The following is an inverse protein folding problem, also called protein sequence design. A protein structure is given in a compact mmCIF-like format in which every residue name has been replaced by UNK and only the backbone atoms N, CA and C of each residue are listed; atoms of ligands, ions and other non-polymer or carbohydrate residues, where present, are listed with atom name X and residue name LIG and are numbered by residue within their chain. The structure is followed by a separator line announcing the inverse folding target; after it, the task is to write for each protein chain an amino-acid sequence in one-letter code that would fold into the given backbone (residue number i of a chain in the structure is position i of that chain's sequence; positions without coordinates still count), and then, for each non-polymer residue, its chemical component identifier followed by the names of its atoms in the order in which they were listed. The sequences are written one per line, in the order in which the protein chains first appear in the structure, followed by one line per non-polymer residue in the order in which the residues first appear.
data_IF_655785073060
#
_entry.id   IF_655785073060
#
_cell.length_a   1.000
_cell.length_b   1.000
_cell.length_c   1.000
_cell.angle_alpha   90.00
_cell.angle_beta   90.00
_cell.angle_gamma   90.00
#
_symmetry.space_group_name_H-M   'P 1'
#
loop_
_entity.id
_entity.type
_entity.pdbx_description
1 polymer ?
#
# COMPACT_ATOMS: atom_id res chain seq x y z
N UNK A 1 1.99 0.44 25.56
CA UNK A 1 3.16 -0.45 25.21
C UNK A 1 2.33 -1.58 23.82
N UNK A 2 2.71 -1.11 22.70
CA UNK A 2 2.07 -1.99 21.65
C UNK A 2 2.67 -3.73 21.56
N UNK A 3 1.96 -4.31 21.98
CA UNK A 3 2.64 -6.25 22.06
C UNK A 3 3.00 -6.30 20.14
N UNK A 4 3.96 -7.28 20.28
CA UNK A 4 4.80 -7.35 19.01
C UNK A 4 3.97 -8.34 18.34
N UNK A 5 3.73 -8.57 17.50
CA UNK A 5 2.85 -9.71 16.32
C UNK A 5 3.38 -10.99 16.86
N UNK A 6 2.62 -12.05 16.73
CA UNK A 6 2.84 -13.22 17.00
C UNK A 6 4.21 -13.77 15.78
N UNK A 7 4.77 -13.53 14.86
CA UNK A 7 5.27 -13.69 14.41
C UNK A 7 7.11 -12.74 14.74
N UNK A 8 7.38 -11.85 14.87
CA UNK A 8 8.14 -11.35 15.38
C UNK A 8 8.24 -11.37 16.56
N UNK A 9 7.57 -12.05 17.35
CA UNK A 9 7.40 -12.91 19.08
C UNK A 9 8.06 -14.50 18.52
N UNK A 10 7.72 -14.61 17.63
CA UNK A 10 8.63 -16.56 17.01
C UNK A 10 9.96 -15.88 16.55
N UNK A 11 10.52 -14.83 16.02
CA UNK A 11 11.66 -14.49 15.32
C UNK A 11 12.54 -14.12 16.96
N UNK A 12 12.03 -14.00 17.61
CA UNK A 12 13.04 -13.05 18.85
C UNK A 12 13.33 -14.44 19.53
N UNK A 13 12.12 -15.76 19.78
CA UNK A 13 12.85 -16.83 20.18
C UNK A 13 13.63 -17.98 19.44
N UNK A 14 13.87 -17.39 18.36
CA UNK A 14 14.94 -17.71 17.31
C UNK A 14 15.90 -16.77 17.09
N UNK A 15 16.71 -16.44 17.64
CA UNK A 15 17.50 -15.25 17.57
C UNK A 15 18.81 -16.14 17.63
N UNK A 16 18.81 -17.30 18.02
CA UNK A 16 20.37 -17.45 17.69
C UNK A 16 20.34 -17.85 15.83
N UNK A 17 19.38 -17.92 15.10
CA UNK A 17 19.58 -17.87 13.37
C UNK A 17 19.74 -16.52 13.28
N UNK A 18 19.93 -15.32 13.57
CA UNK A 18 20.21 -14.24 13.28
C UNK A 18 21.52 -14.05 13.25
N UNK A 19 22.68 -14.27 12.23
CA UNK A 19 23.88 -14.00 12.60
C UNK A 19 24.30 -13.34 11.31
N UNK A 20 25.14 -12.95 11.45
CA UNK A 20 26.11 -11.76 10.62
C UNK A 20 25.53 -10.63 10.64
N UNK A 21 25.82 -10.14 9.42
CA UNK A 21 25.03 -8.93 8.42
C UNK A 21 23.39 -9.46 8.27
N UNK A 22 22.68 -8.52 8.44
CA UNK A 22 21.30 -9.56 8.58
C UNK A 22 19.83 -8.32 7.87
N UNK A 23 19.43 -9.14 7.17
CA UNK A 23 18.26 -8.42 6.00
C UNK A 23 16.38 -8.92 7.05
N UNK A 24 15.82 -8.06 7.07
CA UNK A 24 14.58 -8.54 7.35
C UNK A 24 14.03 -7.92 6.04
N UNK A 25 12.86 -8.31 5.52
CA UNK A 25 11.83 -8.26 4.40
C UNK A 25 10.60 -8.44 4.95
N UNK A 26 9.43 -7.48 4.84
CA UNK A 26 8.67 -7.34 5.01
C UNK A 26 7.58 -7.11 6.84
N UNK A 27 8.66 -6.01 7.67
CA UNK A 27 8.23 -5.95 8.65
C UNK A 27 7.61 -4.92 8.78
N UNK A 28 6.79 -5.25 9.99
CA UNK A 28 5.19 -4.76 10.54
C UNK A 28 5.39 -4.29 11.69
N UNK A 29 6.60 -4.36 12.37
CA UNK A 29 6.67 -3.38 13.47
C UNK A 29 8.11 -3.22 14.27
N UNK A 30 8.19 -2.06 13.76
CA UNK A 30 9.52 -1.55 13.74
C UNK A 30 10.30 -1.90 15.05
N UNK A 31 9.36 -2.09 16.53
CA UNK A 31 10.09 -2.43 17.59
C UNK A 31 10.82 -3.58 17.32
N UNK A 32 10.59 -4.67 16.58
CA UNK A 32 11.56 -5.91 16.51
C UNK A 32 12.69 -5.53 15.87
N UNK A 33 13.40 -4.27 15.56
CA UNK A 33 15.00 -4.03 15.54
C UNK A 33 15.81 -4.18 16.48
N UNK A 34 15.10 -3.42 17.38
CA UNK A 34 15.92 -3.06 18.67
C UNK A 34 16.39 -4.41 19.26
N UNK A 35 15.94 -6.01 19.18
CA UNK A 35 15.90 -6.99 19.69
C UNK A 35 16.26 -8.03 18.72
N UNK A 36 16.56 -7.50 17.49
CA UNK A 36 17.06 -8.37 16.45
C UNK A 36 18.67 -8.06 16.30
N UNK A 37 19.32 -7.22 16.33
CA UNK A 37 20.89 -6.49 16.11
C UNK A 37 20.68 -4.89 16.54
N UNK A 38 22.12 -4.84 16.37
CA UNK A 38 22.47 -2.97 16.26
C UNK A 38 22.57 -2.85 15.25
N UNK A 39 22.75 -3.61 13.81
CA UNK A 39 22.74 -3.07 12.23
C UNK A 39 22.38 -3.93 11.21
N UNK A 40 21.12 -3.75 10.20
CA UNK A 40 21.15 -4.35 9.38
C UNK A 40 20.64 -3.38 8.35
N UNK A 41 19.54 -4.29 7.98
CA UNK A 41 18.62 -3.86 6.61
C UNK A 41 17.17 -3.84 6.91
N UNK A 42 16.25 -3.33 6.57
CA UNK A 42 15.05 -3.35 7.18
C UNK A 42 13.84 -2.54 6.35
N UNK A 43 13.26 -3.76 5.74
CA UNK A 43 12.21 -3.21 3.97
C UNK A 43 11.00 -3.51 4.84
N UNK A 44 10.22 -2.56 4.76
CA UNK A 44 8.45 -2.26 5.05
C UNK A 44 7.88 -1.79 3.43
N UNK A 45 7.08 -2.76 2.93
CA UNK A 45 6.46 -2.11 1.79
C UNK A 45 5.51 -0.61 2.47
N UNK A 46 5.02 -0.98 3.71
CA UNK A 46 4.39 -0.19 4.18
C UNK A 46 4.87 1.49 4.64
N UNK A 47 4.22 2.34 4.24
CA UNK A 47 4.99 4.30 4.22
C UNK A 47 5.33 4.41 5.69
N UNK A 48 4.43 4.08 6.22
CA UNK A 48 4.32 4.59 7.88
C UNK A 48 4.99 3.85 8.56
N UNK A 49 5.21 2.42 8.88
CA UNK A 49 6.51 1.43 9.07
C UNK A 49 7.80 1.71 8.66
N UNK A 50 7.86 1.55 7.33
CA UNK A 50 9.40 2.48 6.55
C UNK A 50 10.04 3.76 7.20
N UNK A 51 9.06 4.69 7.36
CA UNK A 51 9.20 6.35 8.10
C UNK A 51 9.77 6.03 9.31
N UNK A 52 8.83 4.88 10.18
CA UNK A 52 9.28 4.53 11.62
C UNK A 52 10.80 3.88 12.14
N UNK A 53 11.06 2.84 10.63
CA UNK A 53 12.29 2.31 10.46
C UNK A 53 13.51 3.05 10.30
N UNK A 54 13.03 4.16 9.12
CA UNK A 54 13.98 5.25 8.90
C UNK A 54 14.70 5.90 9.74
N UNK A 55 13.89 5.96 10.91
CA UNK A 55 14.67 6.50 12.52
C UNK A 55 15.66 5.48 13.10
N UNK A 56 15.83 4.06 12.87
CA UNK A 56 16.55 3.33 13.48
C UNK A 56 17.78 3.69 13.62
N UNK A 57 18.41 4.11 14.49
CA UNK A 57 20.17 3.96 14.27
C UNK A 57 20.73 2.91 13.89
N UNK A 58 21.51 2.59 13.13
CA UNK A 58 22.51 1.21 12.57
C UNK A 58 21.29 0.75 11.48
N UNK A 59 20.22 0.99 11.27
CA UNK A 59 19.49 -0.07 10.50
C UNK A 59 19.21 0.98 9.07
N UNK A 60 19.63 0.43 8.06
CA UNK A 60 19.04 0.71 6.74
C UNK A 60 17.66 0.25 6.69
N UNK A 61 16.95 1.30 6.22
CA UNK A 61 15.48 1.20 5.99
C UNK A 61 15.26 0.99 4.28
N UNK A 62 14.24 0.29 3.89
CA UNK A 62 14.12 0.28 2.17
C UNK A 62 12.80 0.00 2.62
N UNK A 63 11.87 1.08 1.68
CA UNK A 63 10.55 1.19 1.29
C UNK A 63 10.07 0.27 -0.17
N UNK A 64 9.38 -0.84 0.31
CA UNK A 64 8.93 -1.69 -0.66
C UNK A 64 9.88 -2.68 -1.35
N UNK A 65 10.38 -2.77 -2.34
CA UNK A 65 11.02 -3.68 -3.36
C UNK A 65 12.06 -2.63 -4.04
N UNK A 66 12.54 -0.96 -3.24
CA UNK A 66 13.69 -0.30 -4.32
C UNK A 66 14.94 -0.83 -3.39
N UNK A 67 15.74 -1.00 -4.77
CA UNK A 67 17.39 -1.58 -4.33
C UNK A 67 18.01 -0.72 -4.44
N UNK A 68 17.62 0.51 -4.51
CA UNK A 68 18.36 1.63 -5.77
C UNK A 68 19.59 1.78 -3.95
N UNK A 69 20.71 1.20 -4.45
CA UNK A 69 21.49 1.83 -2.95
C UNK A 69 22.12 0.39 -2.20
N UNK A 70 21.53 -0.63 -2.51
CA UNK A 70 21.34 -1.79 -2.14
C UNK A 70 22.84 -2.56 -2.93
N UNK A 71 23.71 -3.44 -2.04
CA UNK A 71 24.40 -4.04 -2.99
C UNK A 71 24.09 -5.76 -2.63
N UNK A 72 24.15 -6.28 -3.91
CA UNK A 72 23.44 -7.70 -4.14
C UNK A 72 24.70 -8.80 -3.45
N UNK A 73 24.27 -9.76 -2.62
CA UNK A 73 25.12 -11.29 -1.53
C UNK A 73 25.71 -10.25 -0.62
N UNK A 74 25.04 -9.56 -0.08
CA UNK A 74 25.73 -8.76 1.27
C UNK A 74 25.33 -9.19 2.24
N UNK A 75 24.58 -9.98 2.80
CA UNK A 75 23.59 -10.17 4.12
C UNK A 75 24.27 -11.81 4.26
N UNK A 76 24.59 -12.26 5.35
CA UNK A 76 24.74 -13.34 6.13
C UNK A 76 23.32 -14.22 6.59
N UNK A 77 22.03 -13.42 6.64
CA UNK A 77 20.86 -13.73 7.36
C UNK A 77 20.12 -12.88 6.75
N UNK A 78 18.97 -13.60 5.86
CA UNK A 78 18.02 -12.38 5.83
C UNK A 78 16.58 -13.55 5.46
N UNK A 79 15.44 -12.78 6.72
CA UNK A 79 14.78 -12.93 7.56
C UNK A 79 13.57 -12.75 6.30
N UNK A 80 12.56 -13.52 5.88
CA UNK A 80 11.26 -13.11 5.12
C UNK A 80 9.98 -13.25 5.90
N UNK A 81 9.49 -12.48 6.43
CA UNK A 81 7.87 -12.35 6.56
C UNK A 81 6.96 -13.20 5.71
N UNK A 82 6.04 -13.59 5.82
CA UNK A 82 5.15 -14.45 5.06
C UNK A 82 4.27 -13.24 4.67
N UNK A 83 4.26 -12.69 3.51
CA UNK A 83 2.84 -12.01 2.80
C UNK A 83 1.53 -12.76 2.68
N UNK A 84 0.29 -11.93 2.56
CA UNK A 84 -0.60 -12.84 2.50
C UNK A 84 -1.31 -13.19 1.42
N UNK A 85 -0.16 -12.66 0.18
CA UNK A 85 -0.10 -12.82 -1.35
C UNK A 85 0.87 -13.94 -1.65
N UNK A 86 0.41 -15.12 -2.86
CA UNK A 86 1.36 -16.03 -3.01
C UNK A 86 2.58 -15.37 -4.37
N UNK A 87 1.83 -14.72 -4.84
CA UNK A 87 2.73 -13.65 -6.05
C UNK A 87 3.91 -12.87 -5.07
N UNK A 88 3.47 -12.57 -3.99
CA UNK A 88 3.96 -11.31 -3.23
C UNK A 88 5.37 -11.88 -2.42
N UNK A 89 5.35 -12.99 -2.07
CA UNK A 89 5.80 -14.06 -1.51
C UNK A 89 7.43 -14.42 -2.56
N UNK A 90 6.93 -14.69 -3.56
CA UNK A 90 8.06 -15.13 -4.79
C UNK A 90 8.75 -13.84 -4.90
N UNK A 91 7.92 -12.48 -5.41
CA UNK A 91 9.05 -11.13 -5.24
C UNK A 91 9.72 -11.26 -4.35
N UNK A 92 9.41 -11.35 -3.00
CA UNK A 92 10.21 -11.08 -1.42
C UNK A 92 11.19 -11.93 -1.71
N UNK A 93 11.30 -12.98 -1.52
CA UNK A 93 11.84 -14.75 -2.12
C UNK A 93 13.32 -13.86 -2.50
N UNK A 94 12.85 -13.56 -4.30
CA UNK A 94 13.66 -13.17 -5.48
C UNK A 94 14.47 -11.97 -4.79
N UNK A 95 14.37 -11.10 -4.21
CA UNK A 95 14.80 -9.83 -3.25
C UNK A 95 15.60 -10.37 -1.93
N UNK A 96 15.21 -11.49 -1.66
CA UNK A 96 15.79 -12.31 -0.68
C UNK A 96 17.16 -12.92 -1.15
N UNK A 97 17.03 -13.91 -2.06
CA UNK A 97 18.19 -14.45 -3.02
C UNK A 97 19.29 -13.40 -2.97
N UNK A 98 18.53 -12.20 -3.73
CA UNK A 98 19.83 -10.93 -4.24
C UNK A 98 20.62 -10.47 -3.13
N UNK A 99 19.96 -10.13 -2.21
CA UNK A 99 20.71 -9.65 -0.94
C UNK A 99 21.48 -10.62 -0.26
N UNK A 100 21.07 -11.99 -0.15
CA UNK A 100 21.75 -13.10 0.51
C UNK A 100 23.20 -13.33 -0.05
N UNK A 101 24.24 -13.33 0.83
CA UNK A 101 25.53 -13.78 0.24
C UNK A 101 25.41 -15.56 -0.40
N UNK A 102 26.28 -15.88 -1.08
CA UNK A 102 26.60 -17.41 -1.28
C UNK A 102 26.21 -18.04 0.12
N UNK A 103 25.71 -18.96 0.25
CA UNK A 103 25.81 -19.93 1.69
C UNK A 103 25.14 -18.88 2.75
N UNK A 104 24.02 -17.90 2.05
CA UNK A 104 23.55 -17.32 3.40
C UNK A 104 22.69 -17.76 3.95
N UNK A 105 22.30 -17.71 5.19
CA UNK A 105 20.77 -18.24 5.27
C UNK A 105 19.73 -17.11 5.47
N UNK A 106 18.13 -18.21 4.87
CA UNK A 106 17.26 -17.68 4.75
C UNK A 106 16.16 -18.61 5.35
N UNK A 107 15.82 -17.53 6.16
CA UNK A 107 14.17 -17.41 7.30
C UNK A 107 13.21 -17.15 6.75
N UNK A 108 12.15 -17.96 6.29
CA UNK A 108 10.78 -18.13 6.25
C UNK A 108 10.20 -18.07 7.32
N UNK A 109 9.02 -16.94 7.76
CA UNK A 109 8.16 -16.91 9.36
C UNK A 109 7.38 -16.47 8.77
N UNK A 110 6.33 -17.24 9.50
CA UNK A 110 4.54 -16.95 8.99
C UNK A 110 3.15 -17.52 9.72
N UNK A 111 2.07 -17.20 9.98
CA UNK A 111 1.36 -18.09 10.51
C UNK A 111 0.92 -18.85 9.29
N UNK A 112 0.08 -19.92 10.39
CA UNK A 112 -0.58 -21.17 9.71
C UNK A 112 -1.77 -20.47 9.28
N UNK A 113 -2.56 -19.57 9.73
CA UNK A 113 -3.79 -18.95 8.91
C UNK A 113 -3.17 -18.09 7.96
N UNK A 114 -2.35 -17.38 7.86
CA UNK A 114 -1.73 -16.39 6.61
C UNK A 114 -1.01 -17.67 4.98
N UNK A 115 -1.39 -18.99 5.25
CA UNK A 115 -0.94 -19.62 4.11
C UNK A 115 0.60 -20.34 4.12
N UNK A 116 1.19 -20.63 5.37
CA UNK A 116 2.36 -20.72 5.70
C UNK A 116 2.85 -21.99 4.77
N UNK A 117 2.08 -22.65 5.04
CA UNK A 117 1.91 -24.53 4.70
C UNK A 117 2.13 -24.61 3.11
N UNK A 118 1.83 -23.56 2.02
CA UNK A 118 1.66 -23.40 0.94
C UNK A 118 3.02 -22.70 0.45
N UNK A 119 3.53 -21.59 1.40
CA UNK A 119 4.90 -20.66 1.42
C UNK A 119 5.71 -21.56 1.25
N UNK A 120 6.13 -22.96 2.05
CA UNK A 120 7.05 -23.61 2.23
C UNK A 120 7.17 -24.04 1.04
N UNK A 121 6.73 -24.19 -0.18
CA UNK A 121 6.59 -25.05 -1.79
C UNK A 121 7.10 -24.05 -2.17
N UNK A 122 6.97 -22.38 -2.43
CA UNK A 122 7.77 -21.47 -2.86
C UNK A 122 9.47 -21.44 -2.06
N UNK A 123 9.32 -21.53 -1.01
CA UNK A 123 10.64 -21.30 -0.63
C UNK A 123 11.62 -22.58 -0.76
N UNK A 124 11.10 -23.75 -0.74
CA UNK A 124 11.71 -24.77 -1.31
C UNK A 124 12.04 -24.83 -2.48
N UNK A 125 12.03 -24.15 -3.69
CA UNK A 125 11.91 -24.19 -5.04
C UNK A 125 13.12 -23.11 -5.46
N UNK A 126 13.69 -22.09 -4.05
CA UNK A 126 14.22 -21.33 -4.06
C UNK A 126 15.84 -21.28 -3.50
N UNK A 127 15.17 -22.07 -2.30
CA UNK A 127 16.56 -21.91 -1.57
C UNK A 127 16.77 -23.87 -1.26
N UNK A 128 18.19 -24.03 -1.04
CA UNK A 128 18.69 -25.66 -0.57
C UNK A 128 18.51 -25.86 1.11
N UNK A 129 18.91 -27.18 1.21
CA UNK A 129 19.04 -27.45 2.62
C UNK A 129 17.98 -26.87 3.76
N UNK A 130 16.33 -27.10 2.92
CA UNK A 130 15.06 -26.41 4.10
C UNK A 130 14.82 -27.44 4.79
N UNK A 131 14.76 -27.20 6.00
CA UNK A 131 14.14 -27.42 7.54
C UNK A 131 13.24 -26.67 8.14
N UNK A 132 12.19 -27.44 9.02
CA UNK A 132 11.40 -26.33 10.01
C UNK A 132 11.93 -26.44 10.98
N UNK A 133 12.39 -25.37 11.77
CA UNK A 133 13.11 -25.06 13.03
C UNK A 133 12.34 -25.15 14.02
N UNK A 134 10.86 -24.17 14.01
CA UNK A 134 10.20 -24.22 14.89
C UNK A 134 8.79 -24.02 14.48
N UNK A 135 7.28 -24.22 15.43
CA UNK A 135 6.33 -24.27 15.47
C UNK A 135 5.70 -23.82 16.36
N UNK A 136 6.01 -22.35 16.63
CA UNK A 136 5.09 -21.54 18.23
C UNK A 136 4.17 -20.35 17.86
N UNK A 137 3.04 -20.21 18.47
CA UNK A 137 1.71 -18.97 18.55
C UNK A 137 1.54 -19.05 17.06
N UNK A 138 1.21 -20.23 16.62
CA UNK A 138 0.42 -20.14 15.45
C UNK A 138 1.50 -20.15 14.09
N UNK A 139 2.77 -19.94 14.23
CA UNK A 139 3.68 -19.71 13.25
C UNK A 139 4.46 -20.77 12.78
N UNK A 140 5.30 -20.76 12.04
CA UNK A 140 5.98 -21.48 11.33
C UNK A 140 7.18 -20.58 11.43
N UNK A 141 8.72 -21.36 11.49
CA UNK A 141 10.12 -20.92 11.29
C UNK A 141 10.45 -21.72 10.29
N UNK A 142 11.08 -21.62 9.25
CA UNK A 142 11.70 -22.29 8.24
C UNK A 142 12.93 -21.86 7.67
N UNK A 143 13.63 -22.52 7.33
CA UNK A 143 15.47 -22.21 7.38
C UNK A 143 15.72 -22.79 5.94
N UNK A 144 16.38 -21.97 5.27
CA UNK A 144 17.19 -22.73 3.93
C UNK A 144 18.41 -22.00 3.80
N UNK A 145 19.34 -22.68 2.74
CA UNK A 145 20.96 -21.65 2.53
C UNK A 145 20.61 -21.19 1.13
N UNK A 146 20.52 -20.06 0.72
CA UNK A 146 20.94 -19.38 -0.83
C UNK A 146 22.11 -20.07 -1.44
N UNK A 147 21.95 -21.20 -1.92
CA UNK A 147 23.09 -21.78 -2.91
C UNK A 147 23.06 -20.91 -4.04
N UNK A 148 22.20 -19.80 -4.48
CA UNK A 148 22.23 -19.48 -5.99
C UNK A 148 22.05 -17.96 -6.16
N UNK A 149 22.77 -17.04 -5.26
CA UNK A 149 22.39 -15.24 -4.89
C UNK A 149 22.41 -14.98 -6.12
N UNK A 150 21.33 -13.90 -6.87
CA UNK A 150 21.14 -13.39 -8.26
C UNK A 150 22.15 -12.06 -7.68
N UNK A 151 22.54 -11.79 -8.94
CA UNK A 151 23.75 -10.66 -8.87
C UNK A 151 22.31 -9.11 -9.59
N UNK A 152 21.17 -9.59 -9.88
CA UNK A 152 20.20 -8.50 -10.05
C UNK A 152 19.06 -8.75 -9.27
N UNK A 153 18.34 -7.58 -9.15
CA UNK A 153 17.04 -7.52 -8.90
C UNK A 153 16.46 -6.36 -9.32
N UNK A 154 15.40 -5.98 -10.10
CA UNK A 154 14.65 -4.82 -10.28
C UNK A 154 12.85 -5.19 -10.50
N UNK A 155 12.35 -4.71 -9.45
CA UNK A 155 10.90 -4.87 -9.59
C UNK A 155 10.11 -4.37 -10.67
N UNK A 156 10.94 -3.58 -11.45
CA UNK A 156 10.30 -3.07 -12.90
C UNK A 156 9.57 -4.06 -13.70
N UNK A 157 10.70 -5.59 -13.49
CA UNK A 157 10.43 -6.44 -14.58
C UNK A 157 9.15 -7.22 -13.56
N UNK A 158 8.92 -7.11 -12.63
CA UNK A 158 7.70 -7.34 -11.89
C UNK A 158 6.05 -7.11 -12.51
N UNK A 159 6.02 -5.96 -13.31
CA UNK A 159 5.37 -5.11 -13.67
C UNK A 159 4.48 -5.44 -14.64
N UNK A 160 3.09 -5.99 -14.39
CA UNK A 160 2.01 -5.92 -15.28
C UNK A 160 1.32 -5.61 -16.14
N UNK A 161 0.91 -5.41 -17.11
CA UNK A 161 0.01 -4.29 -17.60
C UNK A 161 -1.55 -5.04 -17.92
N UNK A 162 -2.68 -4.37 -16.73
CA UNK A 162 -3.98 -4.66 -17.75
C UNK A 162 -4.61 -3.35 -18.39
N UNK A 163 -5.67 -3.67 -19.35
CA UNK A 163 -6.45 -2.97 -19.85
C UNK A 163 -7.50 -2.74 -18.81
N UNK A 164 -8.24 -1.46 -18.64
CA UNK A 164 -9.33 -1.03 -18.05
C UNK A 164 -9.96 0.05 -18.95
N UNK A 165 -11.82 -0.17 -18.97
CA UNK A 165 -12.15 0.80 -20.10
C UNK A 165 -13.39 1.08 -19.08
N UNK A 166 -13.93 2.36 -18.71
CA UNK A 166 -15.29 3.19 -17.57
C UNK A 166 -15.25 4.59 -18.50
N UNK A 167 -16.60 4.21 -19.16
CA UNK A 167 -16.90 5.63 -19.21
C UNK A 167 -16.43 6.40 -20.46
N UNK A 168 -15.91 5.03 -21.71
CA UNK A 168 -15.16 5.38 -22.81
C UNK A 168 -13.87 5.70 -22.65
N UNK A 169 -13.06 5.51 -21.19
CA UNK A 169 -12.05 5.75 -21.11
C UNK A 169 -11.00 4.98 -20.68
N UNK A 170 -10.16 4.52 -21.99
CA UNK A 170 -9.43 3.31 -21.69
C UNK A 170 -8.27 3.99 -21.14
N UNK A 171 -7.91 2.92 -19.56
CA UNK A 171 -6.59 3.16 -19.42
C UNK A 171 -5.87 1.83 -19.21
N UNK A 172 -4.43 2.01 -19.54
CA UNK A 172 -3.24 1.06 -19.48
C UNK A 172 -2.83 1.05 -17.83
N UNK A 173 -3.30 -0.04 -16.94
CA UNK A 173 -2.70 -0.12 -15.81
C UNK A 173 -1.47 -0.72 -15.31
N UNK A 174 -0.52 -0.39 -14.59
CA UNK A 174 0.72 -1.04 -13.43
C UNK A 174 0.13 -1.67 -12.72
N UNK A 175 0.64 -3.16 -12.93
CA UNK A 175 0.54 -4.35 -11.64
C UNK A 175 1.51 -4.61 -10.88
N UNK A 176 1.17 -4.88 -9.83
CA UNK A 176 2.51 -5.36 -8.84
C UNK A 176 2.05 -6.65 -7.86
N UNK A 177 2.75 -7.47 -7.38
CA UNK A 177 2.29 -8.68 -6.61
C UNK A 177 2.29 -7.67 -5.71
N UNK A 178 1.01 -7.58 -4.89
CA UNK A 178 0.82 -7.59 -3.55
C UNK A 178 -0.50 -6.15 -3.33
N UNK A 179 0.04 -5.05 -4.56
CA UNK A 179 -1.03 -4.46 -5.33
C UNK A 179 -2.87 -4.99 -5.43
N UNK A 180 -3.83 -4.48 -4.69
CA UNK A 180 -4.87 -4.38 -5.12
C UNK A 180 -5.39 -4.21 -6.97
N UNK A 181 -5.24 -5.18 -7.63
CA UNK A 181 -6.23 -5.32 -9.14
C UNK A 181 -5.70 -6.74 -9.52
N UNK A 182 -6.68 -7.80 -9.41
CA UNK A 182 -6.55 -9.01 -10.41
C UNK A 182 -6.70 -8.92 -11.87
N UNK A 183 -6.13 -7.58 -12.14
CA UNK A 183 -7.03 -7.08 -13.84
C UNK A 183 -8.23 -7.08 -14.11
N UNK A 184 -8.99 -6.51 -13.05
CA UNK A 184 -10.77 -6.53 -13.24
C UNK A 184 -10.39 -4.86 -12.52
N UNK A 185 -11.38 -3.82 -12.78
CA UNK A 185 -11.59 -3.20 -12.20
C UNK A 185 -12.82 -3.05 -11.26
N UNK A 186 -11.62 -2.66 -10.16
CA UNK A 186 -13.57 -3.11 -8.73
C UNK A 186 -14.00 -2.29 -9.04
N UNK A 187 -15.33 -3.14 -8.33
CA UNK A 187 -16.67 -2.63 -8.49
C UNK A 187 -17.03 -0.98 -7.81
N UNK A 188 -16.53 -1.03 -6.56
CA UNK A 188 -16.38 0.50 -6.21
C UNK A 188 -16.28 1.09 -6.93
N UNK A 189 -14.94 1.15 -7.60
CA UNK A 189 -13.88 2.16 -8.16
C UNK A 189 -14.87 2.37 -9.46
N UNK A 190 -15.88 1.17 -10.52
CA UNK A 190 -16.91 1.52 -11.43
C UNK A 190 -17.84 2.61 -11.30
N UNK A 191 -18.30 1.94 -9.58
CA UNK A 191 -19.35 3.00 -9.41
C UNK A 191 -19.23 4.54 -9.55
N UNK A 192 -18.02 4.39 -8.49
CA UNK A 192 -17.84 5.79 -8.63
C UNK A 192 -17.20 6.18 -10.15
N UNK A 193 -16.26 6.32 -10.60
CA UNK A 193 -16.40 6.28 -12.07
C UNK A 193 -17.37 6.99 -13.29
N UNK A 194 -18.29 5.96 -12.91
CA UNK A 194 -19.87 6.25 -13.45
C UNK A 194 -20.52 7.41 -13.04
N UNK A 195 -20.44 7.67 -11.56
CA UNK A 195 -21.51 9.08 -10.87
C UNK A 195 -20.34 10.10 -11.34
N UNK A 196 -18.80 9.92 -11.57
CA UNK A 196 -17.57 10.91 -12.31
C UNK A 196 -18.08 11.35 -13.44
N UNK A 197 -18.35 10.59 -14.17
CA UNK A 197 -18.97 10.64 -15.83
C UNK A 197 -20.20 11.78 -16.10
N UNK A 198 -21.15 11.08 -15.04
CA UNK A 198 -22.65 11.88 -15.39
C UNK A 198 -22.66 12.96 -14.21
N UNK A 199 -21.87 13.14 -13.35
CA UNK A 199 -21.58 14.25 -12.72
C UNK A 199 -20.47 14.95 -12.19
N UNK A 200 -19.62 15.32 -13.02
CA UNK A 200 -18.27 16.14 -12.94
C UNK A 200 -17.71 16.66 -11.98
N UNK A 201 -16.50 16.47 -11.62
CA UNK A 201 -15.81 17.41 -10.63
C UNK A 201 -15.74 18.57 -10.82
N UNK A 202 -15.56 19.69 -10.34
CA UNK A 202 -15.93 21.27 -11.07
C UNK A 202 -14.09 21.31 -10.08
N UNK A 203 -13.02 20.85 -10.59
CA UNK A 203 -11.79 21.38 -9.51
C UNK A 203 -10.69 21.05 -10.88
N UNK A 204 -9.45 21.65 -10.50
CA UNK A 204 -8.24 21.93 -11.16
C UNK A 204 -7.13 20.87 -10.75
N UNK A 205 -7.20 21.03 -9.17
CA UNK A 205 -6.35 20.43 -8.18
C UNK A 205 -7.81 19.46 -7.68
N UNK A 206 -6.59 18.10 -7.78
CA UNK A 206 -7.25 16.73 -7.28
C UNK A 206 -6.75 15.94 -6.40
N UNK A 207 -7.26 15.21 -5.33
CA UNK A 207 -6.03 14.46 -4.42
C UNK A 207 -7.26 12.95 -4.49
N UNK A 208 -6.34 11.98 -4.77
CA UNK A 208 -6.55 10.83 -5.33
C UNK A 208 -6.26 9.75 -3.87
N UNK A 209 -7.13 9.76 -3.34
CA UNK A 209 -6.75 9.32 -1.78
C UNK A 209 -6.69 7.50 -1.14
N UNK A 210 -5.97 7.08 -1.21
CA UNK A 210 -5.60 5.36 -1.18
C UNK A 210 -5.50 4.96 -2.73
N UNK A 211 -4.89 5.45 -3.16
CA UNK A 211 -4.51 5.78 -5.11
C UNK A 211 -4.80 4.67 -5.99
N UNK A 212 -3.99 3.54 -4.87
CA UNK A 212 -4.09 2.53 -5.30
C UNK A 212 -2.57 2.50 -6.81
N UNK A 213 -2.95 2.13 -8.05
CA UNK A 213 -2.45 1.86 -9.32
C UNK A 213 -2.41 3.18 -9.86
N UNK A 214 -3.06 4.00 -9.11
CA UNK A 214 -3.32 5.16 -9.90
C UNK A 214 -4.72 5.49 -10.93
N UNK A 215 -5.38 4.66 -11.42
CA UNK A 215 -6.38 4.15 -11.67
C UNK A 215 -7.78 5.59 -12.02
N UNK A 216 -8.29 5.82 -10.79
CA UNK A 216 -8.86 6.98 -10.45
C UNK A 216 -8.33 8.51 -11.34
N UNK A 217 -7.02 8.49 -10.50
CA UNK A 217 -6.65 10.03 -11.24
C UNK A 217 -5.93 9.85 -12.93
N UNK A 218 -5.50 8.67 -13.05
CA UNK A 218 -5.49 8.54 -14.58
C UNK A 218 -6.73 8.51 -15.82
N UNK A 219 -7.70 8.21 -15.07
CA UNK A 219 -8.97 8.37 -15.80
C UNK A 219 -9.96 9.71 -15.43
N UNK A 220 -9.48 10.43 -14.58
CA UNK A 220 -9.97 11.47 -14.11
C UNK A 220 -9.32 12.56 -15.40
N UNK A 221 -7.92 12.85 -15.63
CA UNK A 221 -7.29 13.29 -17.15
C UNK A 221 -7.84 13.11 -17.93
N UNK A 222 -8.12 11.49 -18.47
CA UNK A 222 -8.43 10.89 -19.59
C UNK A 222 -9.54 11.25 -20.16
N UNK A 223 -10.65 11.39 -18.70
CA UNK A 223 -12.02 11.89 -19.28
C UNK A 223 -12.28 13.75 -19.68
N UNK A 224 -11.50 14.50 -18.89
CA UNK A 224 -11.39 15.85 -19.12
C UNK A 224 -10.67 16.01 -20.60
N UNK A 225 -9.84 15.24 -20.77
CA UNK A 225 -8.88 15.58 -22.17
C UNK A 225 -10.00 14.95 -23.56
N UNK A 226 -10.43 13.89 -23.16
CA UNK A 226 -12.29 13.26 -24.37
C UNK A 226 -13.01 13.91 -24.39
N UNK A 227 -13.42 14.83 -23.01
CA UNK A 227 -14.32 15.61 -23.04
C UNK A 227 -14.20 17.03 -23.77
N UNK A 228 -13.14 17.31 -23.95
CA UNK A 228 -12.64 19.17 -24.22
C UNK A 228 -12.67 19.87 -22.88
N UNK A 229 -12.57 19.01 -21.78
CA UNK A 229 -12.34 19.82 -20.43
C UNK A 229 -11.34 20.67 -20.10
N UNK A 230 -11.33 21.69 -19.34
CA UNK A 230 -9.56 22.37 -18.82
C UNK A 230 -8.96 21.39 -17.98
N UNK A 231 -8.00 20.94 -18.22
CA UNK A 231 -7.07 19.56 -17.27
C UNK A 231 -6.97 19.79 -16.33
N UNK A 232 -7.10 19.04 -15.53
CA UNK A 232 -7.35 18.48 -13.59
C UNK A 232 -5.47 17.90 -13.59
N UNK A 233 -5.14 18.43 -12.63
CA UNK A 233 -3.85 17.91 -11.83
C UNK A 233 -4.43 17.04 -10.78
N UNK A 234 -3.62 15.63 -10.72
CA UNK A 234 -4.64 14.61 -9.72
C UNK A 234 -3.53 14.24 -9.09
N UNK A 235 -3.10 14.59 -7.46
CA UNK A 235 -1.54 14.05 -6.78
C UNK A 235 -2.70 12.78 -5.83
N UNK A 236 -1.78 11.99 -6.04
CA UNK A 236 -2.43 10.44 -5.38
C UNK A 236 -1.42 10.32 -4.15
N UNK A 237 -2.21 10.05 -2.96
CA UNK A 237 -1.81 9.19 -1.89
C UNK A 237 -1.59 7.55 -1.61
N UNK A 238 -0.85 7.02 -1.41
CA UNK A 238 -1.07 5.14 -0.89
C UNK A 238 0.47 5.20 0.04
N UNK A 239 -0.29 4.42 1.27
CA UNK A 239 0.47 3.36 1.91
C UNK A 239 1.58 2.57 1.56
N UNK A 240 1.04 1.91 0.29
CA UNK A 240 2.44 0.56 0.35
C UNK A 240 2.87 1.65 -1.05
N UNK A 241 3.97 1.01 -0.58
CA UNK A 241 5.08 1.24 -2.12
C UNK A 241 4.85 0.93 -3.13
N UNK A 242 4.25 -0.62 -3.67
CA UNK A 242 4.36 -0.97 -5.01
C UNK A 242 3.20 -0.62 -5.33
N UNK A 243 2.12 0.12 -4.82
CA UNK A 243 0.75 0.81 -4.69
C UNK A 243 1.40 2.52 -5.64
N UNK A 244 2.41 3.14 -4.75
CA UNK A 244 2.96 3.99 -5.39
C UNK A 244 3.50 4.14 -6.82
N UNK A 245 4.66 3.03 -6.78
CA UNK A 245 5.39 2.84 -7.89
C UNK A 245 4.14 2.26 -9.22
N UNK A 246 3.57 1.49 -8.76
CA UNK A 246 2.38 1.27 -9.94
C UNK A 246 1.46 2.27 -10.62
N UNK A 247 1.51 3.24 -9.11
CA UNK A 247 0.51 4.41 -9.94
C UNK A 247 1.34 5.40 -10.71
N UNK A 248 2.90 5.68 -10.65
CA UNK A 248 3.50 6.78 -11.34
C UNK A 248 4.17 5.86 -12.89
N UNK A 249 4.12 4.50 -12.90
CA UNK A 249 4.02 3.76 -13.88
C UNK A 249 2.99 4.21 -15.10
N UNK A 250 1.79 3.63 -14.33
CA UNK A 250 0.19 3.99 -14.51
C UNK A 250 0.42 5.56 -15.35
N UNK A 251 0.70 6.61 -15.17
CA UNK A 251 0.97 7.81 -15.22
C UNK A 251 1.67 8.18 -15.91
N UNK A 252 2.80 7.37 -16.11
CA UNK A 252 3.66 7.60 -17.18
C UNK A 252 3.43 7.21 -18.28
N UNK A 253 2.17 6.06 -18.66
CA UNK A 253 1.98 5.58 -19.57
C UNK A 253 0.92 6.08 -20.03
N UNK A 254 0.05 6.89 -19.15
CA UNK A 254 -0.72 7.23 -19.56
C UNK A 254 -1.26 8.93 -19.90
N UNK A 255 0.28 9.63 -19.82
CA UNK A 255 0.83 10.75 -20.14
C UNK A 255 -0.33 11.59 -19.26
N UNK A 256 -0.50 11.26 -18.22
CA UNK A 256 -1.24 12.15 -16.69
C UNK A 256 -0.18 12.81 -15.87
N UNK A 257 -0.72 13.82 -15.35
CA UNK A 257 0.21 14.28 -14.24
C UNK A 257 -0.44 14.44 -13.21
N UNK A 258 0.62 14.58 -12.11
CA UNK A 258 0.57 14.61 -10.62
C UNK A 258 1.38 14.16 -9.75
N UNK A 259 1.12 14.61 -8.26
CA UNK A 259 2.52 13.99 -7.61
C UNK A 259 1.88 12.25 -6.85
N UNK A 260 2.89 11.49 -6.94
CA UNK A 260 2.07 10.03 -6.04
C UNK A 260 3.28 10.20 -5.02
N UNK A 261 2.33 10.67 -3.57
CA UNK A 261 3.16 10.45 -2.28
C UNK A 261 2.66 8.93 -1.87
N UNK A 262 4.13 8.81 -1.28
CA UNK A 262 3.93 7.78 -0.20
C UNK A 262 3.41 8.34 1.26
N UNK A 263 2.45 7.77 1.91
CA UNK A 263 2.08 7.97 2.88
C UNK A 263 1.07 7.55 3.69
N UNK A 264 1.21 7.18 5.15
CA UNK A 264 0.26 6.67 6.15
C UNK A 264 -1.11 7.64 6.42
N UNK A 265 -2.26 7.96 5.52
CA UNK A 265 -2.86 8.56 5.43
C UNK A 265 -2.68 10.33 5.13
N UNK A 266 -2.53 11.01 5.82
CA UNK A 266 -2.71 12.17 5.30
C UNK A 266 -2.03 13.45 6.14
N UNK A 267 -1.32 13.25 6.99
CA UNK A 267 -1.43 13.76 8.08
C UNK A 267 0.09 14.41 7.68
N UNK A 268 1.05 13.73 7.53
CA UNK A 268 1.89 14.40 6.66
C UNK A 268 2.26 15.06 5.25
N UNK A 269 0.64 15.54 4.72
CA UNK A 269 0.73 15.86 2.98
C UNK A 269 0.76 17.31 3.22
N UNK A 270 1.32 18.12 2.69
CA UNK A 270 1.24 19.68 2.97
C UNK A 270 0.15 20.14 1.58
N UNK A 271 -0.82 21.13 1.79
CA UNK A 271 -1.05 21.93 0.67
C UNK A 271 -2.54 21.37 0.86
N UNK A 272 -3.60 22.06 0.07
CA UNK A 272 -5.05 21.71 -0.23
C UNK A 272 -5.58 21.69 -1.24
N UNK A 273 -6.59 20.67 -1.77
CA UNK A 273 -7.28 20.69 -2.88
C UNK A 273 -8.79 20.73 -3.18
N UNK A 274 -8.99 21.44 -4.13
CA UNK A 274 -10.35 21.60 -4.48
C UNK A 274 -11.30 20.50 -4.40
N UNK A 275 -10.95 19.35 -4.79
CA UNK A 275 -11.72 17.70 -4.41
C UNK A 275 -10.64 16.90 -3.86
N UNK A 276 -11.14 15.82 -3.17
CA UNK A 276 -10.12 15.04 -2.57
C UNK A 276 -11.41 13.54 -3.28
N UNK A 277 -10.91 12.49 -4.01
CA UNK A 277 -11.42 11.69 -4.56
C UNK A 277 -11.05 10.09 -4.04
N UNK A 278 -11.39 9.51 -3.38
CA UNK A 278 -10.95 7.82 -2.82
C UNK A 278 -12.19 6.61 -3.01
N UNK A 279 -11.47 5.47 -3.12
CA UNK A 279 -12.12 4.52 -2.73
C UNK A 279 -11.67 3.49 -1.74
N UNK A 280 -11.37 3.97 -0.17
CA UNK A 280 -10.61 3.38 0.58
C UNK A 280 -10.94 2.42 1.46
N UNK A 281 -9.74 1.49 1.72
CA UNK A 281 -9.67 -0.22 2.18
C UNK A 281 -10.02 -0.51 3.42
N UNK A 282 -10.68 0.40 3.96
CA UNK A 282 -11.29 0.37 5.41
C UNK A 282 -11.95 -0.99 6.06
N UNK A 283 -11.93 -2.02 5.39
CA UNK A 283 -12.61 -3.13 5.85
C UNK A 283 -11.84 -4.70 6.30
N UNK A 284 -10.43 -3.91 6.34
CA UNK A 284 -9.60 -5.59 6.74
C UNK A 284 -9.30 -6.04 7.98
N UNK A 285 -10.20 -6.11 8.71
CA UNK A 285 -10.44 -6.31 10.09
C UNK A 285 -11.69 -6.38 10.78
N UNK A 286 -11.89 -7.55 11.74
CA UNK A 286 -13.36 -7.70 12.13
C UNK A 286 -13.86 -6.71 13.15
N UNK A 287 -12.92 -5.74 13.16
CA UNK A 287 -14.24 -4.28 14.20
C UNK A 287 -14.00 -3.13 12.77
N UNK A 288 -15.44 -2.89 12.58
CA UNK A 288 -15.24 -1.64 11.81
C UNK A 288 -14.75 -0.66 12.77
N UNK A 289 -13.62 -0.34 12.67
CA UNK A 289 -13.33 0.69 13.09
C UNK A 289 -13.51 2.14 13.33
N UNK A 290 -14.39 2.28 13.10
CA UNK A 290 -15.22 3.77 12.80
C UNK A 290 -14.16 4.89 13.41
N UNK A 291 -13.61 4.66 14.22
CA UNK A 291 -12.76 5.67 14.60
C UNK A 291 -10.99 5.90 13.21
N UNK A 292 -11.14 4.95 12.09
CA UNK A 292 -9.99 5.24 11.55
C UNK A 292 -10.76 5.90 10.60
N UNK A 293 -12.13 5.52 10.61
CA UNK A 293 -13.04 6.50 9.23
C UNK A 293 -13.28 8.21 9.65
N UNK A 294 -13.62 8.35 11.17
CA UNK A 294 -13.86 9.86 11.57
C UNK A 294 -12.09 10.37 11.07
N UNK A 295 -11.26 9.42 11.66
CA UNK A 295 -9.51 10.19 11.90
C UNK A 295 -9.72 10.76 9.95
N UNK A 296 -9.65 9.81 8.85
CA UNK A 296 -9.62 9.87 7.91
C UNK A 296 -10.35 10.77 7.17
N UNK A 297 -11.70 11.03 7.63
CA UNK A 297 -12.57 12.46 7.11
C UNK A 297 -12.42 13.86 7.84
N UNK A 298 -11.89 13.98 9.33
CA UNK A 298 -10.89 14.90 9.81
C UNK A 298 -9.64 15.47 8.82
N UNK A 299 -9.14 14.76 8.57
CA UNK A 299 -7.79 14.68 8.03
C UNK A 299 -8.04 15.54 6.38
N UNK A 300 -9.28 14.75 5.93
CA UNK A 300 -9.52 15.05 4.38
C UNK A 300 -10.13 16.59 4.68
N UNK A 301 -11.16 16.66 5.88
CA UNK A 301 -11.22 18.41 6.06
C UNK A 301 -10.35 19.21 6.24
N UNK A 302 -9.35 18.47 6.73
CA UNK A 302 -8.41 19.80 7.01
C UNK A 302 -8.05 20.25 5.08
N UNK A 303 -7.50 19.16 3.97
CA UNK A 303 -6.79 19.20 3.60
C UNK A 303 -7.64 19.75 2.26
N UNK A 304 -8.93 19.54 2.33
CA UNK A 304 -10.28 20.28 1.27
C UNK A 304 -10.05 22.21 0.68
N UNK A 305 -10.13 22.62 0.41
CA UNK A 305 -10.93 23.81 0.14
C UNK A 305 -11.62 24.47 0.59
N UNK A 306 -11.96 25.37 1.25
CA UNK A 306 -13.57 25.49 1.69
C UNK A 306 -14.33 25.95 0.32
N UNK A 307 -15.49 25.38 0.22
CA UNK A 307 -16.35 24.66 -0.87
C UNK A 307 -15.75 23.72 -1.86
N UNK A 308 -14.85 22.64 -1.45
CA UNK A 308 -13.78 21.77 -1.98
C UNK A 308 -14.95 20.11 -1.82
N UNK A 309 -14.41 19.59 -2.72
CA UNK A 309 -15.48 18.55 -2.74
C UNK A 309 -15.09 16.89 -2.16
N UNK A 310 -15.85 16.48 -1.30
CA UNK A 310 -14.93 15.05 -1.05
C UNK A 310 -16.23 14.19 -2.00
N UNK A 311 -15.45 13.44 -2.90
CA UNK A 311 -16.36 12.29 -3.75
C UNK A 311 -15.82 11.14 -3.28
N UNK A 312 -16.67 10.24 -2.34
CA UNK A 312 -16.15 8.57 -1.77
C UNK A 312 -17.20 7.49 -2.29
N UNK A 313 -16.35 6.77 -2.80
CA UNK A 313 -17.42 5.49 -2.70
C UNK A 313 -16.86 4.31 -1.56
N UNK A 314 -18.01 3.68 -1.00
CA UNK A 314 -17.98 3.18 0.51
C UNK A 314 -18.88 2.19 0.45
N UNK A 315 -18.80 0.58 1.06
CA UNK A 315 -20.04 -0.50 1.55
C UNK A 315 -21.05 0.35 2.26
N UNK A 316 -21.98 0.00 1.61
CA UNK A 316 -23.39 0.64 1.67
C UNK A 316 -23.10 0.31 3.37
N UNK A 317 -23.29 -0.81 4.00
CA UNK A 317 -23.93 -1.49 5.25
C UNK A 317 -23.10 -0.56 6.27
N UNK A 318 -21.97 0.43 5.77
CA UNK A 318 -21.46 1.17 6.77
C UNK A 318 -22.05 2.69 7.09
N UNK A 319 -21.79 3.44 8.16
CA UNK A 319 -22.82 4.40 8.63
C UNK A 319 -21.82 5.99 8.13
N UNK A 320 -21.50 5.62 7.25
CA UNK A 320 -20.44 7.06 6.75
C UNK A 320 -21.04 8.44 6.29
N UNK A 321 -22.68 8.35 6.10
CA UNK A 321 -23.14 9.62 5.81
C UNK A 321 -23.46 10.63 7.37
N UNK A 322 -23.34 10.01 8.51
CA UNK A 322 -23.58 10.92 9.71
C UNK A 322 -21.87 11.33 9.59
N UNK A 323 -20.56 10.65 9.74
CA UNK A 323 -19.68 10.89 9.58
C UNK A 323 -19.31 11.91 8.63
N UNK A 324 -19.59 11.65 7.21
CA UNK A 324 -19.20 12.86 6.36
C UNK A 324 -20.08 14.05 7.14
N UNK A 325 -21.33 13.89 7.39
CA UNK A 325 -21.49 15.14 7.60
C UNK A 325 -21.38 15.86 8.74
N UNK A 326 -20.44 15.52 9.81
CA UNK A 326 -19.85 15.54 10.88
C UNK A 326 -18.92 16.46 10.54
N UNK A 327 -17.77 16.04 9.67
CA UNK A 327 -16.90 16.37 9.34
C UNK A 327 -16.23 16.90 8.38
N UNK A 328 -17.33 17.16 7.29
CA UNK A 328 -17.12 17.80 5.61
C UNK A 328 -17.71 18.54 5.73
N UNK A 329 -19.65 17.89 5.50
CA UNK A 329 -20.27 19.40 5.11
C UNK A 329 -21.61 18.66 5.02
N UNK A 330 -22.28 19.21 3.89
CA UNK A 330 -24.08 18.35 3.60
C UNK A 330 -23.32 17.46 2.43
N UNK A 331 -24.09 16.48 2.95
CA UNK A 331 -24.08 15.25 2.07
C UNK A 331 -24.91 14.75 0.96
N UNK A 332 -24.53 13.84 0.05
CA UNK A 332 -25.28 13.66 -0.83
C UNK A 332 -25.05 12.05 -1.31
N UNK A 333 -26.01 11.19 -1.69
CA UNK A 333 -26.14 10.11 -2.55
C UNK A 333 -26.05 9.92 -3.78
N UNK A 334 -25.06 9.76 -4.44
CA UNK A 334 -24.93 10.06 -5.81
C UNK A 334 -25.53 8.25 -6.58
N UNK A 335 -25.12 7.68 -6.52
CA UNK A 335 -25.66 5.90 -6.18
C UNK A 335 -25.17 5.02 -5.56
N UNK A 336 -26.07 3.93 -5.27
CA UNK A 336 -26.12 3.33 -4.06
C UNK A 336 -26.60 1.75 -4.86
N UNK A 337 -25.99 0.54 -4.39
CA UNK A 337 -26.55 -1.08 -4.81
C UNK A 337 -26.68 -1.43 -3.38
N UNK A 338 -26.55 -2.62 -3.29
CA UNK A 338 -26.18 -3.72 -2.07
C UNK A 338 -25.16 -3.84 -1.33
N UNK A 339 -23.87 -3.08 -2.38
CA UNK A 339 -22.62 -3.43 -1.52
C UNK A 339 -21.73 -2.12 -1.44
N UNK A 340 -22.14 -0.87 -2.62
CA UNK A 340 -21.62 -0.08 -2.39
C UNK A 340 -22.12 1.96 -2.43
N UNK A 341 -22.22 2.44 -1.99
CA UNK A 341 -22.96 3.88 -2.19
C UNK A 341 -21.72 4.84 -2.62
N UNK A 342 -21.96 5.72 -3.71
CA UNK A 342 -20.99 6.63 -3.65
C UNK A 342 -21.76 8.29 -3.37
N UNK A 343 -21.13 8.38 -2.12
CA UNK A 343 -21.09 10.01 -1.28
C UNK A 343 -20.64 11.00 -2.44
N UNK A 344 -21.17 12.21 -2.31
CA UNK A 344 -20.82 13.48 -2.49
C UNK A 344 -20.89 14.05 -1.27
N UNK A 345 -20.02 15.37 -1.05
CA UNK A 345 -20.09 16.29 0.24
C UNK A 345 -18.83 17.42 -0.45
N UNK A 346 -19.79 18.57 0.45
CA UNK A 346 -18.86 19.84 0.15
C UNK A 346 -18.23 20.59 2.00
N UNK A 347 -16.95 20.20 1.51
CA UNK A 347 -16.16 21.34 2.71
C UNK A 347 -16.98 22.55 3.32
N UNK A 348 -17.42 23.04 4.26
CA UNK A 348 -18.32 24.24 4.68
C UNK A 348 -17.13 25.52 4.61
N UNK A 349 -17.72 26.46 3.98
CA UNK A 349 -17.12 27.79 4.00
C UNK A 349 -17.13 28.11 5.75
N UNK A 350 -15.67 28.17 5.89
CA UNK A 350 -15.67 28.51 7.32
C UNK A 350 -16.24 29.51 7.23
N UNK A 351 -17.83 29.81 8.23
CA UNK A 351 -18.07 31.31 8.46
C UNK A 351 -16.56 31.99 8.94
N UNK A 352 -16.19 32.80 8.24
CA UNK A 352 -15.43 33.81 8.43
C UNK A 352 -15.52 33.62 10.33
N UNK A 353 -14.29 33.59 11.04
CA UNK A 353 -14.76 34.41 12.43
C UNK A 353 -14.63 35.80 12.20
N UNK A 354 -16.04 36.79 12.52
CA UNK A 354 -16.46 37.80 12.44
C UNK A 354 -15.63 38.62 12.91
N UNK A 355 -14.96 39.80 13.04
CA UNK A 355 -13.83 40.60 13.96
C UNK A 355 -14.55 40.94 15.21
#
# INVERSE_FOLDING_TARGET
MSALTNTHDVLLRNRDLLQGRLALLGVTEPLVLSQCGDSGLAMSEHAGVYSALAQRSGWQACFGYDTDGLAAADYDTVVVFLPKARAELALRLTMARFLGCEGARLVLIGEKKEGIGGAVKQFNEVASDTGKVDSARHCQVWVGTNSQPLSVFDIREWISWSQLECAGVEIAVAGLPGVFSDGELDAGTRMLLETLAESPLKAERVLDFACGAGVIGSWLQGFANRHGRSPVTVDGVDVQAQAVLCAEATYAKAGSHGQIYAADGLSTLEGRWQAVVTNPPFHSGVKTDTSMTEQFLRDVAGHLMPGGELRLVANSFLPYEGDIQRHIGPVERLAQDRRFTVYRAFRRASAGLRP
#
